data_IF_003261490046
#
_entry.id   IF_003261490046
#
_cell.length_a   1.000
_cell.length_b   1.000
_cell.length_c   1.000
_cell.angle_alpha   90.00
_cell.angle_beta   90.00
_cell.angle_gamma   90.00
#
_symmetry.space_group_name_H-M   'P 1'
#
loop_
_entity.id
_entity.type
_entity.pdbx_description
1 polymer ?
#
# COMPACT_ATOMS: atom_id res chain seq x y z
N UNK A 1 22.33 7.21 -20.91
CA UNK A 1 21.79 8.41 -20.49
C UNK A 1 20.73 8.17 -19.49
N UNK A 2 20.29 7.27 -19.61
CA UNK A 2 19.39 6.44 -18.72
C UNK A 2 20.07 6.72 -16.92
N UNK A 3 20.96 6.75 -16.50
CA UNK A 3 21.38 6.38 -15.28
C UNK A 3 21.94 7.79 -14.85
N UNK A 4 22.06 8.84 -15.73
CA UNK A 4 22.56 10.56 -15.59
C UNK A 4 20.77 10.75 -14.83
N UNK A 5 19.67 10.71 -15.61
CA UNK A 5 18.52 11.09 -14.96
C UNK A 5 17.66 10.50 -13.70
N UNK A 6 18.06 9.26 -13.43
CA UNK A 6 17.67 8.56 -12.71
C UNK A 6 16.25 7.85 -13.44
N UNK A 7 16.24 7.64 -14.49
CA UNK A 7 14.89 7.31 -15.09
C UNK A 7 15.37 5.73 -14.97
N UNK A 8 14.51 4.73 -14.52
CA UNK A 8 14.34 3.40 -14.78
C UNK A 8 14.54 2.37 -16.30
N UNK A 9 15.22 2.64 -16.89
CA UNK A 9 15.40 2.29 -17.95
C UNK A 9 15.06 0.41 -18.39
N UNK A 10 15.26 -0.77 -17.49
CA UNK A 10 14.79 -1.85 -17.56
C UNK A 10 13.92 -2.05 -16.58
N UNK A 11 12.59 -1.25 -16.54
CA UNK A 11 11.32 -2.13 -16.00
C UNK A 11 10.64 -2.69 -16.58
N UNK A 12 10.57 -2.97 -17.56
CA UNK A 12 10.24 -4.50 -18.23
C UNK A 12 11.41 -5.84 -18.31
N UNK A 13 12.46 -5.52 -17.68
CA UNK A 13 13.59 -6.39 -18.29
C UNK A 13 13.39 -7.48 -17.16
N UNK A 14 13.35 -8.84 -17.02
CA UNK A 14 13.44 -9.73 -16.01
C UNK A 14 14.75 -9.66 -15.24
N UNK A 15 14.39 -9.80 -14.39
CA UNK A 15 16.01 -9.92 -13.20
C UNK A 15 16.22 -11.41 -13.24
N UNK A 16 17.20 -11.92 -14.09
CA UNK A 16 17.85 -13.30 -13.40
C UNK A 16 18.08 -13.57 -12.07
N UNK A 17 18.25 -15.10 -11.37
CA UNK A 17 18.93 -15.57 -10.16
C UNK A 17 20.08 -14.93 -9.95
N UNK A 18 20.94 -14.88 -10.69
CA UNK A 18 22.23 -14.49 -10.66
C UNK A 18 22.26 -12.81 -10.53
N UNK A 19 21.60 -12.33 -10.72
CA UNK A 19 21.67 -10.90 -10.30
C UNK A 19 20.80 -10.06 -9.50
N UNK A 20 20.21 -11.49 -8.41
CA UNK A 20 19.63 -10.89 -7.41
C UNK A 20 20.53 -10.94 -5.99
N UNK A 21 20.41 -10.26 -5.31
CA UNK A 21 20.70 -9.55 -4.01
C UNK A 21 20.46 -11.02 -3.01
N UNK A 22 21.32 -10.82 -2.35
CA UNK A 22 21.33 -12.07 -1.26
C UNK A 22 20.46 -11.01 -0.23
N UNK A 23 19.50 -11.84 0.05
CA UNK A 23 18.97 -10.83 1.05
C UNK A 23 19.80 -11.35 2.46
N UNK A 24 19.63 -10.21 3.57
CA UNK A 24 19.83 -10.68 4.98
C UNK A 24 18.75 -10.46 5.22
N UNK A 25 18.32 -10.80 6.78
CA UNK A 25 17.23 -10.59 7.71
C UNK A 25 16.74 -9.15 7.74
N UNK A 26 17.82 -8.68 8.32
CA UNK A 26 17.38 -7.19 8.24
C UNK A 26 16.65 -6.19 6.66
N UNK A 27 16.57 -6.64 6.05
CA UNK A 27 16.50 -6.21 4.94
C UNK A 27 15.01 -6.57 4.36
N UNK A 28 14.23 -8.10 5.12
CA UNK A 28 13.53 -8.25 5.20
C UNK A 28 12.51 -7.78 5.93
N UNK A 29 13.35 -7.50 7.29
CA UNK A 29 12.49 -6.13 8.13
C UNK A 29 12.57 -4.65 7.61
N UNK A 30 13.13 -4.71 6.64
CA UNK A 30 13.39 -2.92 6.25
C UNK A 30 12.28 -3.25 5.24
N UNK A 31 11.34 -4.38 4.37
CA UNK A 31 10.62 -4.03 3.49
C UNK A 31 9.41 -4.36 3.98
N UNK A 32 9.22 -5.09 5.37
CA UNK A 32 7.88 -5.22 6.37
C UNK A 32 7.89 -3.51 6.72
N UNK A 33 9.19 -2.81 7.49
CA UNK A 33 9.10 -1.15 7.50
C UNK A 33 8.34 -0.56 6.44
N UNK A 34 8.73 -0.78 5.18
CA UNK A 34 8.21 -0.13 4.08
C UNK A 34 7.01 -0.10 3.90
N UNK A 35 6.44 -1.45 4.05
CA UNK A 35 5.07 -1.56 3.99
C UNK A 35 4.41 -0.92 4.79
N UNK A 36 4.40 -0.76 6.06
CA UNK A 36 4.34 -0.44 7.17
C UNK A 36 4.11 1.54 6.89
N UNK A 37 5.16 1.75 6.60
CA UNK A 37 5.04 3.25 6.14
C UNK A 37 4.06 3.36 5.13
N UNK A 38 3.99 2.87 3.66
CA UNK A 38 3.16 2.97 2.74
C UNK A 38 1.19 2.59 3.63
N UNK A 39 1.35 1.90 4.43
CA UNK A 39 0.12 1.62 5.11
C UNK A 39 -0.77 2.28 6.46
N UNK A 40 0.51 3.19 6.95
CA UNK A 40 0.28 4.09 8.14
C UNK A 40 0.85 5.65 7.43
N UNK A 41 -0.55 5.89 7.08
CA UNK A 41 -1.30 6.98 6.37
C UNK A 41 -2.59 7.81 6.87
N UNK A 42 -2.62 9.20 6.69
CA UNK A 42 -4.10 9.71 7.09
C UNK A 42 -5.00 9.45 6.45
N UNK A 43 -4.98 8.55 5.00
CA UNK A 43 -6.18 8.41 4.06
C UNK A 43 -6.30 6.99 4.66
N UNK A 44 -5.78 5.97 4.96
CA UNK A 44 -6.26 5.16 6.12
C UNK A 44 -6.31 4.58 6.98
N UNK A 45 -6.38 5.58 8.25
CA UNK A 45 -6.68 6.47 9.41
C UNK A 45 -8.32 6.75 8.85
N UNK A 46 -8.45 7.68 8.21
CA UNK A 46 -9.75 8.08 7.74
C UNK A 46 -10.64 6.86 7.11
N UNK A 47 -10.33 5.65 6.81
CA UNK A 47 -11.28 4.89 6.50
C UNK A 47 -11.62 3.86 7.27
N UNK A 48 -10.73 4.08 8.56
CA UNK A 48 -11.56 3.40 9.97
C UNK A 48 -12.59 4.51 10.33
N UNK A 49 -12.58 5.66 10.31
CA UNK A 49 -13.67 6.46 10.87
C UNK A 49 -15.01 6.05 10.18
N UNK A 50 -15.04 5.41 8.95
CA UNK A 50 -16.12 5.03 8.36
C UNK A 50 -17.23 4.40 8.79
N UNK A 51 -16.33 3.78 10.15
CA UNK A 51 -17.71 2.55 10.49
C UNK A 51 -18.73 3.53 11.45
N UNK A 52 -18.16 4.49 12.35
CA UNK A 52 -18.63 5.40 13.01
C UNK A 52 -19.90 6.41 12.26
N UNK A 53 -19.18 6.78 10.92
CA UNK A 53 -19.82 7.07 9.83
C UNK A 53 -21.15 6.56 9.01
N UNK A 54 -21.00 5.43 9.30
CA UNK A 54 -21.75 4.10 8.87
C UNK A 54 -23.07 3.42 9.89
N UNK A 55 -22.89 3.81 11.38
CA UNK A 55 -23.80 3.91 12.03
C UNK A 55 -23.42 2.68 13.14
N UNK A 56 -22.12 2.02 12.80
CA UNK A 56 -21.75 0.90 13.48
C UNK A 56 -20.70 0.87 14.96
N UNK A 57 -20.72 -0.13 15.73
CA UNK A 57 -20.04 0.29 17.15
C UNK A 57 -18.78 0.06 16.83
N UNK A 58 -17.99 0.31 18.01
CA UNK A 58 -16.70 0.41 17.84
C UNK A 58 -16.01 -0.96 17.68
N UNK A 59 -16.80 -1.66 18.20
CA UNK A 59 -15.83 -3.36 18.17
C UNK A 59 -17.13 -3.61 16.98
N UNK A 60 -17.38 -3.54 15.87
CA UNK A 60 -18.22 -4.10 14.88
C UNK A 60 -16.97 -3.03 13.97
N UNK A 61 -16.44 -2.07 14.09
CA UNK A 61 -15.68 -1.29 13.27
C UNK A 61 -14.68 -2.00 13.06
N UNK A 62 -14.36 -2.01 14.18
CA UNK A 62 -12.87 -2.66 14.84
C UNK A 62 -12.64 -4.31 14.16
N UNK A 63 -13.57 -4.80 14.17
CA UNK A 63 -13.40 -5.96 13.87
C UNK A 63 -13.81 -6.21 11.89
N UNK A 64 -14.02 -5.17 11.72
CA UNK A 64 -14.42 -5.34 9.93
C UNK A 64 -12.80 -4.52 9.20
N UNK A 65 -12.50 -4.11 10.16
CA UNK A 65 -11.12 -3.42 9.75
C UNK A 65 -9.83 -4.43 9.88
N UNK A 66 -9.88 -5.31 10.86
CA UNK A 66 -8.83 -6.44 11.47
C UNK A 66 -9.42 -7.35 10.34
N UNK A 67 -10.06 -7.67 9.79
CA UNK A 67 -10.72 -8.95 9.29
C UNK A 67 -10.24 -8.31 7.95
N UNK A 68 -11.58 -7.16 7.61
CA UNK A 68 -10.83 -6.45 6.16
C UNK A 68 -9.26 -6.30 6.04
N UNK A 69 -8.24 -5.94 6.42
CA UNK A 69 -6.99 -5.84 6.36
C UNK A 69 -6.18 -7.73 6.18
N UNK A 70 -6.93 -8.73 7.02
CA UNK A 70 -5.97 -9.43 6.97
C UNK A 70 -6.40 -10.15 5.73
N UNK A 71 -7.31 -9.83 5.37
CA UNK A 71 -8.02 -10.95 3.61
C UNK A 71 -7.46 -10.10 2.57
N UNK A 72 -7.05 -8.61 2.55
CA UNK A 72 -6.50 -7.79 1.40
C UNK A 72 -5.58 -8.11 1.79
N UNK A 73 -4.89 -7.90 2.87
CA UNK A 73 -3.15 -7.99 2.85
C UNK A 73 -2.54 -9.67 2.54
N UNK A 74 -3.56 -10.59 2.84
CA UNK A 74 -3.17 -12.17 2.39
C UNK A 74 -2.98 -12.22 0.57
N UNK A 75 -3.94 -11.73 0.35
CA UNK A 75 -3.82 -11.45 -1.76
C UNK A 75 -2.49 -10.78 -1.82
N UNK A 76 -2.86 -9.26 -1.32
CA UNK A 76 -1.35 -8.35 -1.65
C UNK A 76 -0.02 -9.63 -1.45
N UNK A 77 -0.18 -10.09 -0.35
CA UNK A 77 1.22 -11.30 -0.02
C UNK A 77 1.38 -12.32 -0.97
N UNK A 78 0.47 -12.70 -1.33
CA UNK A 78 -0.03 -13.67 -2.53
C UNK A 78 0.96 -13.62 -3.73
N UNK A 79 0.46 -12.21 -3.87
CA UNK A 79 0.95 -12.02 -5.39
C UNK A 79 2.34 -10.97 -5.34
N UNK A 80 2.94 -10.80 -4.30
CA UNK A 80 4.47 -10.18 -3.45
C UNK A 80 5.32 -11.45 -4.11
N UNK A 81 4.82 -12.68 -4.02
CA UNK A 81 5.95 -13.93 -4.18
C UNK A 81 5.98 -14.32 -5.75
N UNK A 82 5.33 -13.67 -6.33
CA UNK A 82 5.53 -13.85 -7.57
C UNK A 82 6.69 -12.92 -8.67
N UNK A 83 6.98 -11.44 -7.49
CA UNK A 83 7.84 -11.14 -8.25
C UNK A 83 9.31 -12.18 -7.75
N UNK A 84 9.46 -12.38 -6.56
CA UNK A 84 10.90 -12.85 -6.22
C UNK A 84 10.57 -14.91 -7.13
N UNK A 85 9.76 -14.74 -7.48
CA UNK A 85 9.49 -16.09 -8.31
C UNK A 85 9.92 -16.42 -9.46
N UNK A 86 9.50 -15.12 -9.98
CA UNK A 86 9.82 -15.13 -11.46
C UNK A 86 10.90 -14.15 -12.19
N UNK A 87 11.00 -12.81 -10.68
CA UNK A 87 11.94 -11.67 -11.50
C UNK A 87 11.38 -10.90 -12.33
N UNK A 88 10.13 -10.57 -12.52
CA UNK A 88 9.15 -9.60 -13.64
C UNK A 88 8.30 -9.20 -12.43
N UNK A 89 8.03 -7.57 -12.76
CA UNK A 89 6.74 -6.54 -12.42
C UNK A 89 5.57 -7.33 -12.51
N UNK A 90 4.57 -6.74 -11.48
CA UNK A 90 2.89 -7.83 -11.22
C UNK A 90 2.50 -7.48 -12.81
N UNK A 91 2.66 -6.16 -13.20
CA UNK A 91 2.09 -5.94 -15.10
C UNK A 91 2.60 -6.62 -15.78
N UNK A 92 3.69 -7.22 -16.06
CA UNK A 92 4.44 -7.95 -16.80
C UNK A 92 3.98 -9.63 -16.58
N UNK A 93 3.96 -10.21 -15.47
CA UNK A 93 3.41 -11.44 -14.97
C UNK A 93 2.16 -11.13 -15.40
N UNK A 94 0.90 -10.42 -14.97
CA UNK A 94 -0.61 -10.25 -15.15
C UNK A 94 -0.32 -11.01 -17.04
N UNK A 95 0.46 -10.60 -17.82
CA UNK A 95 0.58 -10.52 -19.23
C UNK A 95 -0.09 -12.44 -19.37
N UNK A 96 0.86 -12.99 -18.76
CA UNK A 96 0.88 -14.36 -19.36
C UNK A 96 -0.53 -14.92 -18.49
N UNK A 97 -1.28 -14.22 -17.71
CA UNK A 97 -2.40 -15.07 -16.98
C UNK A 97 -3.58 -14.22 -18.22
N UNK A 98 -3.66 -13.24 -18.77
CA UNK A 98 -4.89 -12.54 -19.38
C UNK A 98 -4.46 -12.59 -20.59
N UNK A 99 -3.34 -12.31 -21.30
CA UNK A 99 -2.36 -12.49 -22.76
C UNK A 99 -2.54 -10.99 -23.20
N UNK A 100 -1.69 -10.92 -24.04
CA UNK A 100 -1.51 -9.35 -24.67
C UNK A 100 -2.22 -8.20 -24.28
N UNK A 101 -3.50 -8.17 -25.17
CA UNK A 101 -4.13 -7.05 -25.36
C UNK A 101 -4.74 -7.10 -24.08
N UNK A 102 -5.58 -7.86 -23.42
CA UNK A 102 -6.33 -7.53 -22.21
C UNK A 102 -5.71 -7.62 -20.96
N UNK A 103 -4.46 -7.62 -20.70
CA UNK A 103 -3.33 -7.15 -20.32
C UNK A 103 -3.16 -5.26 -20.27
N UNK A 104 -3.41 -5.05 -21.42
CA UNK A 104 -3.28 -3.34 -21.76
C UNK A 104 -4.05 -2.82 -20.84
N UNK A 105 -5.67 -3.21 -21.19
CA UNK A 105 -6.57 -2.81 -20.50
C UNK A 105 -6.30 -3.09 -18.76
N UNK A 106 -5.45 -4.34 -18.20
CA UNK A 106 -5.27 -4.12 -16.99
C UNK A 106 -4.51 -3.38 -16.58
N UNK A 107 -3.09 -2.77 -17.08
CA UNK A 107 -2.19 -1.57 -16.88
C UNK A 107 -3.10 -0.49 -16.95
N UNK A 108 -4.03 -0.25 -17.86
CA UNK A 108 -4.31 1.05 -17.67
C UNK A 108 -5.41 1.39 -16.58
N UNK A 109 -6.27 -0.01 -16.25
CA UNK A 109 -7.04 0.12 -15.19
C UNK A 109 -6.36 0.41 -13.46
N UNK A 110 -4.83 -0.12 -13.59
CA UNK A 110 -3.71 0.07 -12.93
C UNK A 110 -3.97 1.64 -12.50
N UNK A 111 -2.92 1.92 -13.64
CA UNK A 111 -2.78 3.37 -13.58
C UNK A 111 -3.65 4.72 -13.03
N UNK A 112 -5.35 4.19 -13.16
CA UNK A 112 -6.49 4.97 -12.82
C UNK A 112 -6.54 4.73 -11.72
N UNK A 113 -6.30 3.85 -11.07
CA UNK A 113 -6.38 3.39 -9.55
C UNK A 113 -5.31 4.25 -8.80
N UNK A 114 -4.05 3.83 -9.59
CA UNK A 114 -2.85 4.82 -8.55
C UNK A 114 -3.21 6.52 -8.81
N UNK A 115 -3.84 6.92 -9.95
CA UNK A 115 -3.72 8.05 -9.80
C UNK A 115 -5.19 8.66 -8.81
N UNK A 116 -5.77 7.33 -8.68
CA UNK A 116 -7.14 8.05 -7.70
C UNK A 116 -6.76 7.67 -6.27
N UNK A 117 -5.37 6.82 -5.93
CA UNK A 117 -5.30 7.13 -4.75
C UNK A 117 -4.31 8.08 -4.14
N UNK A 118 -3.39 8.64 -5.40
CA UNK A 118 -2.58 9.91 -5.04
C UNK A 118 -3.68 11.29 -5.00
N UNK A 119 -4.66 11.01 -5.57
CA UNK A 119 -6.03 12.56 -5.97
C UNK A 119 -6.47 12.13 -4.03
N UNK A 120 -6.49 10.85 -3.64
CA UNK A 120 -6.98 10.32 -2.09
C UNK A 120 -6.29 11.41 -0.73
N UNK A 121 -4.54 11.00 -1.09
CA UNK A 121 -3.77 11.49 -0.66
C UNK A 121 -3.82 12.67 -0.35
N UNK A 122 -3.45 13.85 -1.88
CA UNK A 122 -3.41 15.44 -1.84
C UNK A 122 -5.03 15.49 -1.33
N UNK A 123 -5.68 15.38 -1.25
CA UNK A 123 -7.07 15.44 -0.84
C UNK A 123 -6.80 15.50 0.82
N UNK A 124 -6.28 14.63 1.35
CA UNK A 124 -6.33 14.77 3.15
C UNK A 124 -5.57 15.06 3.56
N UNK A 125 -4.26 15.12 2.76
CA UNK A 125 -2.89 16.00 3.08
C UNK A 125 -3.37 17.68 3.28
N UNK A 126 -3.34 17.89 1.92
CA UNK A 126 -4.51 19.66 1.68
C UNK A 126 -5.07 19.97 2.86
N UNK A 127 -6.11 18.51 3.67
CA UNK A 127 -7.50 19.33 4.44
C UNK A 127 -6.36 19.54 5.82
N UNK A 128 -5.54 18.31 6.13
CA UNK A 128 -4.61 18.63 7.26
C UNK A 128 -3.88 19.73 7.29
N UNK A 129 -2.90 20.06 6.15
CA UNK A 129 -2.63 21.49 5.80
C UNK A 129 -3.15 22.44 6.52
N UNK A 130 -4.34 22.66 6.10
CA UNK A 130 -5.13 23.52 6.28
C UNK A 130 -5.59 23.79 7.78
N UNK A 131 -5.63 22.71 8.25
CA UNK A 131 -6.02 22.28 10.22
C UNK A 131 -4.74 23.18 10.57
N UNK A 132 -3.97 22.65 9.98
CA UNK A 132 -2.70 22.84 11.17
C UNK A 132 -2.06 24.54 10.37
N UNK A 133 -2.95 25.13 9.47
CA UNK A 133 -2.67 26.89 9.33
C UNK A 133 -4.09 27.12 10.13
N UNK A 134 -4.10 26.48 10.87
CA UNK A 134 -5.66 26.82 11.95
C UNK A 134 -6.40 27.62 10.81
N UNK A 135 -6.96 27.15 9.44
CA UNK A 135 -7.46 27.48 8.38
C UNK A 135 -7.43 29.06 7.69
N UNK A 136 -6.18 29.61 8.15
CA UNK A 136 -5.92 30.44 7.32
C UNK A 136 -5.03 30.25 5.71
N UNK A 137 -5.22 29.00 5.45
CA UNK A 137 -5.36 28.25 4.67
C UNK A 137 -6.24 27.49 4.29
N UNK A 138 -7.07 28.13 2.58
CA UNK A 138 -7.76 26.74 2.37
C UNK A 138 -7.72 25.52 1.68
N UNK A 139 -8.12 24.95 2.11
CA UNK A 139 -8.34 23.03 1.93
C UNK A 139 -7.87 23.10 0.56
N UNK A 140 -8.50 23.74 -0.33
CA UNK A 140 -8.25 23.29 -1.75
C UNK A 140 -6.85 24.16 -2.71
N UNK A 141 -5.93 25.23 -1.35
CA UNK A 141 -4.58 25.30 -1.58
C UNK A 141 -4.29 24.29 -1.16
N UNK A 142 -4.29 23.87 -0.05
CA UNK A 142 -3.49 23.05 0.12
C UNK A 142 -3.08 22.20 -0.53
N UNK A 143 -4.41 21.02 -0.95
CA UNK A 143 -4.68 20.25 -1.41
C UNK A 143 -3.69 20.40 -2.93
N UNK A 144 -3.31 21.78 -3.58
CA UNK A 144 -2.59 21.92 -4.15
C UNK A 144 -1.03 21.86 -4.14
N UNK A 145 -0.82 22.67 -3.17
CA UNK A 145 0.46 22.45 -2.60
C UNK A 145 1.17 21.14 -1.94
N UNK A 146 0.36 19.93 -1.87
CA UNK A 146 0.36 18.73 -1.20
C UNK A 146 0.93 18.31 -2.95
N UNK A 147 -0.25 18.26 -3.92
CA UNK A 147 0.14 17.40 -4.92
C UNK A 147 1.68 17.98 -5.92
N UNK A 148 1.94 19.45 -5.65
CA UNK A 148 3.07 20.40 -6.77
C UNK A 148 3.98 19.72 -5.56
N UNK A 149 4.16 19.11 -3.88
CA UNK A 149 5.27 18.44 -3.32
C UNK A 149 5.79 17.30 -3.92
N UNK A 150 4.45 16.63 -3.84
CA UNK A 150 4.33 15.39 -4.48
C UNK A 150 4.83 14.95 -6.09
N UNK A 151 4.44 15.58 -6.83
CA UNK A 151 4.91 16.07 -8.33
C UNK A 151 6.30 15.73 -8.13
N UNK A 152 7.09 16.67 -7.59
CA UNK A 152 8.16 17.26 -7.45
C UNK A 152 9.23 15.97 -6.73
N UNK A 153 8.24 15.48 -5.53
CA UNK A 153 9.10 14.22 -5.10
C UNK A 153 9.34 12.98 -5.88
N UNK A 154 8.40 12.71 -7.30
CA UNK A 154 8.12 11.67 -7.49
C UNK A 154 9.28 11.88 -9.32
N UNK A 155 9.50 13.02 -9.28
CA UNK A 155 10.44 13.47 -9.98
C UNK A 155 12.76 12.84 -9.49
N UNK A 156 12.30 12.68 -8.73
CA UNK A 156 13.97 12.54 -8.17
C UNK A 156 13.88 11.32 -7.95
N UNK A 157 13.15 10.25 -8.51
CA UNK A 157 12.89 9.23 -8.79
C UNK A 157 12.83 8.07 -7.90
N UNK A 158 12.63 6.53 -8.01
CA UNK A 158 12.03 5.58 -7.14
C UNK A 158 13.19 5.32 -5.90
N UNK A 159 14.62 5.35 -6.38
CA UNK A 159 15.34 5.07 -5.06
C UNK A 159 15.40 5.93 -3.93
N UNK A 160 15.63 7.47 -4.60
CA UNK A 160 14.77 8.45 -3.06
C UNK A 160 13.35 8.46 -2.38
N UNK A 161 12.62 7.61 -3.07
CA UNK A 161 11.38 7.42 -2.59
C UNK A 161 11.05 5.87 -1.46
N UNK A 162 12.15 5.19 -1.93
CA UNK A 162 12.62 3.89 -0.63
C UNK A 162 13.13 4.30 -0.05
N UNK A 163 13.92 5.30 -0.05
CA UNK A 163 15.01 5.32 1.17
C UNK A 163 13.99 6.81 2.15
N UNK A 164 13.40 7.61 1.98
CA UNK A 164 12.58 8.08 2.22
C UNK A 164 11.38 6.90 3.13
N UNK A 165 10.79 6.58 2.76
CA UNK A 165 9.97 5.38 3.36
C UNK A 165 10.23 4.52 3.95
N UNK A 166 11.60 4.34 4.05
CA UNK A 166 12.36 2.94 5.09
C UNK A 166 12.51 4.04 6.42
N UNK A 167 12.35 5.37 6.69
CA UNK A 167 12.59 5.97 7.87
C UNK A 167 11.10 6.95 7.97
N UNK A 168 10.05 6.85 7.17
CA UNK A 168 8.96 8.03 7.16
C UNK A 168 8.05 7.17 8.32
N UNK A 169 8.12 5.65 8.59
CA UNK A 169 7.39 4.89 9.43
C UNK A 169 7.46 5.23 10.87
N UNK A 170 8.86 5.87 11.38
CA UNK A 170 9.18 6.27 12.65
C UNK A 170 7.93 7.53 12.83
N UNK A 171 8.26 8.68 12.01
CA UNK A 171 7.46 9.36 12.65
C UNK A 171 5.83 9.92 12.00
N UNK A 172 5.29 8.65 11.35
CA UNK A 172 4.29 8.05 11.49
C UNK A 172 3.49 7.56 12.54
N UNK A 173 4.32 6.90 12.96
CA UNK A 173 4.22 5.70 14.33
C UNK A 173 4.14 6.53 15.17
N UNK A 174 4.79 7.68 15.56
CA UNK A 174 4.95 8.47 16.61
C UNK A 174 3.71 9.10 16.70
N UNK A 175 3.21 9.62 15.66
CA UNK A 175 1.93 10.90 15.49
C UNK A 175 1.05 9.78 15.96
N UNK A 176 0.57 8.77 15.65
CA UNK A 176 -0.49 7.91 15.71
C UNK A 176 -0.10 7.40 17.04
N UNK A 177 0.78 6.98 17.71
CA UNK A 177 0.85 7.02 19.15
C UNK A 177 0.31 8.32 20.04
N UNK A 178 0.72 9.38 19.58
CA UNK A 178 -0.10 10.70 20.30
C UNK A 178 -1.40 10.34 20.18
N UNK A 179 -1.97 10.48 18.51
CA UNK A 179 -3.24 10.59 18.63
C UNK A 179 -4.03 9.28 18.79
N UNK A 180 -3.43 8.08 19.49
CA UNK A 180 -4.31 7.07 20.39
C UNK A 180 -4.16 7.54 21.75
N UNK A 181 -3.07 7.87 22.34
CA UNK A 181 -2.78 8.25 23.56
C UNK A 181 -4.17 9.74 23.88
N UNK A 182 -4.25 10.73 23.13
CA UNK A 182 -5.22 11.42 23.10
C UNK A 182 -6.43 11.34 23.13
N UNK A 183 -7.18 10.51 22.07
CA UNK A 183 -7.99 9.72 21.96
C UNK A 183 -8.80 8.18 22.85
N UNK A 184 -7.88 7.53 23.85
CA UNK A 184 -8.11 6.85 24.69
C UNK A 184 -8.87 6.88 25.47
N UNK A 185 -8.63 8.25 26.32
CA UNK A 185 -9.85 8.86 27.23
C UNK A 185 -11.63 8.97 26.97
N UNK A 186 -11.54 9.33 25.61
CA UNK A 186 -12.29 9.32 24.99
C UNK A 186 -13.59 8.50 24.09
N UNK A 187 -12.57 7.11 24.10
CA UNK A 187 -13.56 5.87 24.23
C UNK A 187 -14.28 5.10 24.27
N UNK A 188 -15.63 5.25 24.13
CA UNK A 188 -16.09 4.70 24.56
C UNK A 188 -16.99 3.60 23.67
N UNK A 189 -16.97 2.39 24.56
CA UNK A 189 -16.99 0.90 24.17
C UNK A 189 -18.73 0.48 24.16
N UNK A 190 -19.35 1.30 24.74
CA UNK A 190 -20.66 1.19 24.83
C UNK A 190 -21.58 1.62 24.02
N UNK A 191 -20.98 2.51 23.21
CA UNK A 191 -21.81 3.70 21.74
C UNK A 191 -22.58 1.98 20.92
N UNK A 192 -23.95 1.69 20.89
CA UNK A 192 -24.75 0.86 20.33
C UNK A 192 -24.67 1.23 18.99
N UNK A 193 -24.51 0.41 18.44
CA UNK A 193 -25.02 0.64 16.84
C UNK A 193 -26.53 1.22 16.57
N UNK A 194 -26.63 2.50 15.60
CA UNK A 194 -27.53 2.85 15.17
C UNK A 194 -28.67 2.27 14.19
N UNK A 195 -28.32 0.96 13.72
CA UNK A 195 -28.45 -0.02 12.85
C UNK A 195 -29.51 -1.28 12.82
N UNK A 196 -30.80 -1.31 12.46
CA UNK A 196 -31.57 -2.45 12.43
C UNK A 196 -31.80 -3.66 11.69
N UNK A 197 -32.26 -4.83 11.86
CA UNK A 197 -32.72 -5.46 10.46
C UNK A 197 -31.04 -5.32 9.38
N UNK A 198 -32.64 -5.07 8.32
CA UNK A 198 -31.27 -6.04 7.42
C UNK A 198 -29.82 -3.98 7.15
N UNK A 199 -30.22 -3.59 7.70
CA UNK A 199 -29.09 -2.56 7.32
C UNK A 199 -27.50 -2.41 8.06
N UNK A 200 -28.07 -3.13 9.56
CA UNK A 200 -26.83 -3.61 9.64
C UNK A 200 -25.85 -4.44 8.83
N UNK A 201 -26.06 -5.63 8.51
CA UNK A 201 -25.28 -6.23 7.44
C UNK A 201 -24.98 -5.65 6.46
N UNK A 202 -25.82 -5.00 5.95
CA UNK A 202 -25.34 -3.86 5.18
C UNK A 202 -24.15 -3.29 5.38
N UNK A 203 -24.07 -2.20 6.15
CA UNK A 203 -23.07 -1.76 6.73
C UNK A 203 -21.73 -2.16 7.17
N UNK A 204 -21.66 -3.31 7.25
CA UNK A 204 -20.72 -4.31 7.47
C UNK A 204 -19.80 -4.82 6.59
N UNK A 205 -20.34 -4.89 6.12
CA UNK A 205 -20.15 -5.63 4.28
C UNK A 205 -19.62 -4.60 3.56
N UNK A 206 -20.06 -3.33 3.44
CA UNK A 206 -19.70 -1.89 2.93
C UNK A 206 -18.36 -1.37 3.54
N UNK A 207 -18.29 -1.52 5.13
CA UNK A 207 -17.22 -1.00 5.48
C UNK A 207 -15.71 -2.39 5.33
N UNK A 208 -16.18 -3.52 5.93
CA UNK A 208 -15.63 -4.55 5.48
C UNK A 208 -14.85 -4.94 3.88
N UNK A 209 -15.62 -4.22 2.92
CA UNK A 209 -15.30 -4.30 1.37
C UNK A 209 -14.29 -3.31 1.15
N UNK A 210 -14.70 -2.28 1.43
CA UNK A 210 -13.69 -0.78 1.59
C UNK A 210 -12.50 -0.92 2.38
N UNK A 211 -12.08 -1.60 3.34
CA UNK A 211 -10.98 -1.72 3.98
C UNK A 211 -10.31 -3.09 3.59
N UNK A 212 -11.00 -4.11 3.02
CA UNK A 212 -10.61 -5.35 1.64
C UNK A 212 -9.42 -4.51 0.65
N UNK A 213 -10.80 -3.71 -0.22
CA UNK A 213 -10.24 -3.09 -1.47
C UNK A 213 -9.06 -2.00 -0.84
N UNK A 214 -8.74 -1.06 0.04
CA UNK A 214 -7.73 -0.64 0.27
C UNK A 214 -6.32 -1.33 0.39
N UNK A 215 -6.33 -2.51 1.50
CA UNK A 215 -5.67 -3.26 1.38
C UNK A 215 -5.01 -4.38 0.18
N UNK A 216 -5.95 -4.59 -0.38
CA UNK A 216 -5.82 -5.83 -2.07
C UNK A 216 -5.46 -4.71 -2.79
N UNK A 217 -5.81 -3.69 -2.91
CA UNK A 217 -5.40 -2.18 -4.25
C UNK A 217 -3.73 -2.59 -4.27
N UNK A 218 -3.17 -3.16 -3.31
CA UNK A 218 -1.46 -2.42 -3.71
C UNK A 218 -1.20 -4.19 -4.23
N UNK A 219 -1.99 -5.25 -4.32
CA UNK A 219 -1.71 -6.54 -5.50
C UNK A 219 -1.33 -5.97 -6.22
N UNK A 220 -1.62 -4.84 -7.31
CA UNK A 220 -1.77 -4.33 -8.80
C UNK A 220 -0.09 -3.97 -9.01
N UNK A 221 0.63 -3.73 -7.64
CA UNK A 221 2.35 -3.52 -7.98
C UNK A 221 3.08 -4.35 -6.35
N UNK A 222 2.64 -5.39 -5.86
CA UNK A 222 3.39 -5.90 -4.58
C UNK A 222 4.19 -6.78 -5.21
N UNK A 223 4.26 -7.34 -6.54
CA UNK A 223 5.32 -7.96 -6.99
C UNK A 223 6.53 -6.85 -7.12
N UNK A 224 6.88 -5.88 -7.63
CA UNK A 224 7.37 -4.76 -8.32
C UNK A 224 8.51 -4.77 -6.90
N UNK A 225 8.28 -4.61 -5.94
CA UNK A 225 8.74 -4.61 -4.33
C UNK A 225 10.01 -5.80 -4.29
N UNK A 226 9.33 -6.66 -4.79
CA UNK A 226 9.95 -8.45 -4.68
C UNK A 226 10.97 -8.76 -6.02
N UNK A 227 11.10 -8.02 -6.83
CA UNK A 227 11.77 -8.41 -8.15
C UNK A 227 13.20 -8.73 -7.70
N UNK A 228 13.96 -8.09 -6.72
CA UNK A 228 15.60 -8.17 -6.47
C UNK A 228 15.60 -9.38 -5.53
N UNK A 229 14.30 -10.07 -4.80
CA UNK A 229 14.80 -10.96 -4.01
C UNK A 229 14.64 -12.29 -4.42
N UNK A 230 15.63 -13.00 -3.68
CA UNK A 230 16.15 -14.14 -3.73
C UNK A 230 14.60 -14.96 -3.69
N UNK A 231 14.37 -15.98 -4.65
CA UNK A 231 13.05 -17.07 -4.64
C UNK A 231 13.81 -18.05 -3.90
N UNK A 232 13.09 -18.64 -2.43
CA UNK A 232 13.28 -19.67 -1.85
C UNK A 232 13.11 -20.82 -1.97
N UNK A 233 12.22 -21.05 -2.92
CA UNK A 233 12.49 -22.30 -3.98
C UNK A 233 13.68 -22.40 -4.87
N UNK A 234 14.61 -21.41 -5.33
CA UNK A 234 16.00 -22.28 -5.32
C UNK A 234 16.82 -22.09 -4.92
N UNK A 235 17.19 -22.02 -3.73
CA UNK A 235 17.60 -22.42 -3.07
C UNK A 235 18.21 -23.47 -2.25
N UNK A 236 17.12 -24.83 -2.26
CA UNK A 236 17.29 -26.57 -2.23
C UNK A 236 17.71 -26.42 -3.67
N UNK A 237 19.33 -27.05 -3.69
CA UNK A 237 19.58 -27.33 -5.08
C UNK A 237 18.60 -28.94 -5.45
N UNK A 238 18.05 -28.46 -6.19
CA UNK A 238 17.50 -29.77 -7.68
C UNK A 238 18.33 -31.02 -7.19
N UNK A 239 17.69 -31.69 -7.19
CA UNK A 239 18.26 -33.58 -7.53
C UNK A 239 18.68 -33.53 -8.72
N UNK A 240 18.42 -32.51 -10.07
CA UNK A 240 18.66 -32.44 -10.90
C UNK A 240 20.30 -31.55 -11.08
N UNK A 241 20.46 -31.04 -10.17
CA UNK A 241 21.48 -29.82 -10.59
C UNK A 241 22.77 -30.76 -9.79
N UNK A 242 22.27 -32.16 -8.85
CA UNK A 242 23.51 -32.69 -8.49
C UNK A 242 23.90 -33.49 -9.67
N UNK A 243 23.21 -33.81 -10.68
CA UNK A 243 23.44 -34.80 -11.56
C UNK A 243 24.07 -33.86 -12.41
N UNK A 244 24.87 -33.26 -12.57
CA UNK A 244 25.34 -32.16 -13.52
C UNK A 244 26.73 -31.70 -13.39
N UNK A 245 27.21 -31.95 -11.83
CA UNK A 245 28.57 -32.11 -11.42
C UNK A 245 29.47 -33.10 -11.59
#
# INVERSE_FOLDING_TARGET
MDEKFGLESEAIIRKLPENRKAVKWYEELSMALLWASGTMNLACCSTGFLGWSFGLSLKQSLLCCIFGSILGSSVTGYLATFGAATGLRQMSISRYSFGWWPNKLVALLNVIQQIGWAAVGCITGGIALSAVASHHLSPRVGVVIIAAISFCFSLLGLRVILVYERYAWIVFFVIFMILFGEAAPYVDNKTPTSLEGSALPGAVLTLLAIVYGSSASWCTIASDYYVEYPCLLYTSPSPRDATLS
#
